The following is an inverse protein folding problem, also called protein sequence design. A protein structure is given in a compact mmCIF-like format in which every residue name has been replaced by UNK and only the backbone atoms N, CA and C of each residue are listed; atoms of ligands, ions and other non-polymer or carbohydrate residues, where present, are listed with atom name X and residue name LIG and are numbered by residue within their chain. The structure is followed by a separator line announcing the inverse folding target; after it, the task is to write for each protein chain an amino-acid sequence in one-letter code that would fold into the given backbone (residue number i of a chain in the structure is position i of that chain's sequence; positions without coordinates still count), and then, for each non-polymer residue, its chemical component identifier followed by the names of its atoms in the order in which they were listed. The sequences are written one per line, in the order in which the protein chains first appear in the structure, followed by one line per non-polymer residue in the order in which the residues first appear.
data_IF_728226279604
#
_entry.id   IF_728226279604
#
_cell.length_a   1.000
_cell.length_b   1.000
_cell.length_c   1.000
_cell.angle_alpha   90.00
_cell.angle_beta   90.00
_cell.angle_gamma   90.00
#
_symmetry.space_group_name_H-M   'P 1'
#
loop_
_entity.id
_entity.type
_entity.pdbx_description
1 polymer ?
#
# COMPACT_ATOMS: atom_id res chain seq x y z
N UNK A 1 -23.84 6.85 31.95
CA UNK A 1 -23.77 5.46 32.04
C UNK A 1 -22.39 5.60 30.83
N UNK A 2 -21.25 5.14 31.17
CA UNK A 2 -19.82 5.53 30.43
C UNK A 2 -19.86 4.32 29.61
N UNK A 3 -19.81 4.23 28.34
CA UNK A 3 -19.25 2.97 27.20
C UNK A 3 -18.16 3.10 27.07
N UNK A 4 -17.19 2.59 27.06
CA UNK A 4 -15.61 2.76 27.02
C UNK A 4 -15.72 2.61 25.40
N UNK A 5 -14.74 3.93 24.61
CA UNK A 5 -14.71 3.78 23.16
C UNK A 5 -13.69 2.55 22.77
N UNK A 6 -13.84 1.54 21.76
CA UNK A 6 -13.02 0.72 21.56
C UNK A 6 -11.25 1.28 20.89
N UNK A 7 -10.58 1.42 21.45
CA UNK A 7 -8.97 1.95 21.24
C UNK A 7 -8.58 0.66 20.55
N UNK A 8 -9.26 -0.01 19.12
CA UNK A 8 -8.62 -1.01 18.33
C UNK A 8 -8.01 -0.57 17.40
N UNK A 9 -6.69 -1.09 17.24
CA UNK A 9 -6.07 -0.72 15.97
C UNK A 9 -6.07 -2.14 14.58
N UNK A 10 -5.86 -1.76 13.67
CA UNK A 10 -5.99 -2.85 12.78
C UNK A 10 -4.38 -2.66 11.93
N UNK A 11 -3.66 -3.68 12.10
CA UNK A 11 -1.82 -3.04 11.30
C UNK A 11 -1.91 -3.80 10.20
N UNK A 12 -1.39 -2.40 8.70
CA UNK A 12 -1.39 -2.89 7.64
C UNK A 12 -0.05 -3.06 7.71
N UNK A 13 1.01 -3.42 5.98
CA UNK A 13 2.28 -3.56 6.18
C UNK A 13 2.71 -3.34 5.23
N UNK A 14 3.98 -2.88 4.72
CA UNK A 14 4.50 -2.20 3.45
C UNK A 14 6.33 -2.34 3.91
N UNK A 15 6.54 -3.24 2.48
CA UNK A 15 8.44 -3.58 2.65
C UNK A 15 8.89 -2.39 1.62
N UNK A 16 9.50 -0.91 2.30
CA UNK A 16 10.11 -0.18 2.14
C UNK A 16 11.55 -0.07 2.38
N UNK A 17 11.76 1.20 1.45
CA UNK A 17 13.42 0.99 1.03
C UNK A 17 13.32 2.74 2.02
N UNK A 18 14.74 2.16 2.84
CA UNK A 18 15.32 4.42 2.77
C UNK A 18 16.04 4.40 1.63
N UNK A 19 15.71 5.90 1.25
CA UNK A 19 16.08 6.62 0.17
C UNK A 19 17.45 7.96 0.63
N UNK A 20 18.13 8.73 -0.21
CA UNK A 20 18.68 9.69 0.59
C UNK A 20 17.37 11.15 0.52
N UNK A 21 16.20 10.57 -0.22
CA UNK A 21 14.95 12.03 0.09
C UNK A 21 13.76 11.57 0.91
N UNK A 22 14.03 10.05 1.32
CA UNK A 22 13.14 9.51 2.20
C UNK A 22 13.23 8.08 3.07
N UNK A 23 12.64 8.50 3.92
CA UNK A 23 13.02 6.88 4.71
C UNK A 23 11.71 6.12 4.48
N UNK A 24 11.70 4.59 4.96
CA UNK A 24 11.10 3.66 4.78
C UNK A 24 9.65 3.96 5.61
N UNK A 25 9.79 4.78 6.89
CA UNK A 25 8.60 4.66 7.64
C UNK A 25 7.91 5.95 6.95
N UNK A 26 8.28 6.41 5.80
CA UNK A 26 7.39 7.94 5.37
C UNK A 26 6.36 8.07 5.32
N UNK A 27 5.79 8.62 5.32
CA UNK A 27 4.16 8.60 4.69
C UNK A 27 3.67 9.83 3.97
N UNK A 28 4.37 10.25 3.27
CA UNK A 28 4.20 11.40 2.38
C UNK A 28 3.86 11.17 1.05
N UNK A 29 4.00 9.47 0.53
CA UNK A 29 3.77 9.33 -0.71
C UNK A 29 4.69 9.67 -1.87
N UNK A 30 5.89 10.17 -1.54
CA UNK A 30 6.42 10.93 -2.40
C UNK A 30 6.99 10.11 -3.34
N UNK A 31 6.83 8.20 -2.64
CA UNK A 31 7.80 7.23 -3.95
C UNK A 31 6.41 7.32 -5.50
N UNK A 32 5.03 7.08 -4.78
CA UNK A 32 4.02 6.76 -5.60
C UNK A 32 3.82 7.89 -6.39
N UNK A 33 4.45 9.10 -6.02
CA UNK A 33 3.84 10.62 -6.53
C UNK A 33 4.89 10.46 -8.10
N UNK A 34 5.92 10.38 -7.72
CA UNK A 34 7.11 10.49 -8.85
C UNK A 34 7.00 9.18 -9.70
N UNK A 35 6.94 7.97 -9.90
CA UNK A 35 6.61 7.14 -10.52
C UNK A 35 4.90 6.58 -11.17
N UNK A 36 4.29 7.12 -10.23
CA UNK A 36 2.82 6.55 -10.41
C UNK A 36 2.68 5.39 -9.93
N UNK A 37 1.22 4.27 -10.19
CA UNK A 37 1.32 3.23 -9.74
C UNK A 37 -0.03 2.75 -10.04
N UNK A 38 -0.52 1.13 -10.22
CA UNK A 38 -1.98 0.78 -10.77
C UNK A 38 -3.00 1.80 -10.08
N UNK A 39 -2.35 2.14 -8.81
CA UNK A 39 -4.20 2.97 -8.24
C UNK A 39 -3.62 4.68 -8.57
N UNK A 40 -2.58 5.28 -8.81
CA UNK A 40 -2.32 6.43 -8.65
C UNK A 40 -1.51 7.30 -10.09
N UNK A 41 -2.13 8.18 -10.91
CA UNK A 41 -1.11 8.82 -11.95
C UNK A 41 0.03 9.61 -10.86
N UNK A 42 0.99 9.57 -11.85
CA UNK A 42 2.06 10.31 -11.43
C UNK A 42 1.61 11.77 -11.33
N UNK A 43 2.27 12.81 -10.24
CA UNK A 43 1.72 13.58 -9.40
C UNK A 43 0.86 13.90 -8.13
N UNK A 44 0.04 12.56 -8.10
CA UNK A 44 -0.87 12.20 -7.07
C UNK A 44 -0.09 11.52 -6.27
N UNK A 45 0.12 11.71 -4.90
CA UNK A 45 0.80 11.01 -3.62
C UNK A 45 -0.17 10.45 -3.10
N UNK A 46 0.45 8.68 -2.85
CA UNK A 46 -0.27 7.87 -2.41
C UNK A 46 1.03 6.77 -1.38
N UNK A 47 0.05 6.46 -0.43
CA UNK A 47 0.84 5.10 0.22
C UNK A 47 0.34 3.90 0.01
N UNK A 48 0.85 2.83 -0.44
CA UNK A 48 0.66 1.55 -0.47
C UNK A 48 1.22 0.57 0.07
N UNK A 49 0.04 -0.34 1.00
CA UNK A 49 0.42 -1.30 2.26
C UNK A 49 -0.45 -1.83 1.85
N UNK A 50 -0.36 -3.40 2.67
CA UNK A 50 -0.79 -4.83 2.33
C UNK A 50 -1.45 -5.09 3.34
N UNK A 51 -2.92 -6.30 3.43
CA UNK A 51 -3.29 -6.16 5.16
C UNK A 51 -2.75 -7.72 5.65
N UNK A 52 -1.85 -8.15 5.12
CA UNK A 52 -1.12 -8.85 5.59
C UNK A 52 0.85 -8.85 4.94
N UNK A 53 1.85 -9.62 5.56
CA UNK A 53 3.56 -9.35 5.40
C UNK A 53 3.51 -10.35 4.13
N UNK A 54 2.74 -11.33 3.78
CA UNK A 54 3.04 -12.20 2.85
C UNK A 54 2.57 -11.29 1.23
N UNK A 55 1.41 -10.52 1.54
CA UNK A 55 0.83 -9.62 0.61
C UNK A 55 2.15 -8.85 0.10
N UNK A 56 2.30 -8.06 1.12
CA UNK A 56 3.41 -7.15 1.04
C UNK A 56 4.62 -7.25 0.20
N UNK A 57 5.12 -8.78 0.36
CA UNK A 57 6.13 -9.33 -0.03
C UNK A 57 6.05 -9.93 -1.58
N UNK A 58 4.78 -10.49 -1.32
CA UNK A 58 4.46 -10.78 -2.77
C UNK A 58 4.66 -10.03 -3.70
N UNK A 59 3.78 -8.55 -3.49
CA UNK A 59 3.93 -7.46 -4.37
C UNK A 59 5.10 -6.61 -4.48
N UNK A 60 6.02 -6.46 -3.54
CA UNK A 60 6.92 -6.31 -3.59
C UNK A 60 8.23 -6.85 -4.36
N UNK A 61 8.08 -7.75 -4.14
CA UNK A 61 8.93 -9.02 -5.00
C UNK A 61 8.18 -8.94 -6.80
N UNK A 62 6.81 -9.06 -7.08
CA UNK A 62 6.51 -8.81 -8.60
C UNK A 62 6.63 -7.57 -9.29
N UNK A 63 6.44 -6.41 -8.39
CA UNK A 63 7.43 -5.17 -8.40
C UNK A 63 8.32 -4.95 -9.10
N UNK A 64 9.40 -5.44 -8.68
CA UNK A 64 10.95 -5.25 -8.74
C UNK A 64 11.72 -6.79 -10.47
N UNK A 65 10.28 -7.41 -10.65
CA UNK A 65 10.45 -8.10 -11.38
C UNK A 65 11.93 -9.18 -11.30
N UNK A 66 11.95 -9.95 -11.63
CA UNK A 66 12.79 -11.51 -11.37
C UNK A 66 14.17 -11.42 -11.79
N UNK A 67 14.75 -9.94 -12.12
CA UNK A 67 16.29 -10.09 -12.08
C UNK A 67 16.91 -8.97 -11.65
N UNK A 68 16.38 -8.21 -10.27
CA UNK A 68 17.15 -7.82 -8.93
C UNK A 68 18.16 -8.31 -7.81
N UNK A 69 19.11 -8.11 -8.60
CA UNK A 69 20.36 -9.13 -7.34
C UNK A 69 20.00 -8.03 -6.00
N UNK A 70 19.78 -8.93 -4.87
CA UNK A 70 20.07 -9.10 -3.61
C UNK A 70 21.46 -8.65 -3.06
N UNK A 71 21.50 -7.89 -1.91
CA UNK A 71 20.51 -7.76 -0.75
C UNK A 71 19.69 -6.09 -0.90
N UNK A 72 18.71 -6.08 -0.95
CA UNK A 72 18.12 -4.57 -1.30
C UNK A 72 17.85 -4.20 0.02
N UNK A 73 18.14 -2.67 -0.34
CA UNK A 73 17.76 -2.00 1.95
C UNK A 73 16.25 -1.77 2.05
N UNK A 74 15.48 -2.80 2.45
CA UNK A 74 13.90 -2.97 2.51
C UNK A 74 14.40 -3.26 3.80
N UNK A 75 12.71 -3.06 4.21
CA UNK A 75 12.79 -2.86 5.63
C UNK A 75 10.55 -3.42 5.90
N UNK A 76 10.80 -4.05 6.47
CA UNK A 76 9.33 -4.30 6.99
C UNK A 76 8.77 -3.39 8.17
N UNK A 77 7.84 -2.14 7.25
CA UNK A 77 7.05 -1.10 8.00
C UNK A 77 5.60 -1.39 8.13
N UNK A 78 5.04 -1.65 9.76
CA UNK A 78 4.52 -1.77 10.32
C UNK A 78 3.18 0.06 10.39
N UNK A 79 1.79 0.05 9.81
CA UNK A 79 1.28 0.93 10.26
C UNK A 79 0.06 0.56 10.85
N UNK A 80 0.01 0.97 12.20
CA UNK A 80 -1.78 1.01 12.51
C UNK A 80 -2.64 2.23 12.68
N UNK A 81 -3.59 1.21 12.53
CA UNK A 81 -4.82 2.19 11.79
C UNK A 81 -5.54 2.35 12.74
N UNK A 82 -6.37 3.43 13.59
CA UNK A 82 -7.53 3.00 14.40
C UNK A 82 -8.60 2.48 13.77
N UNK A 83 -9.82 1.68 14.43
CA UNK A 83 -10.20 0.85 13.96
C UNK A 83 -11.42 1.66 13.44
N UNK A 84 -11.96 2.81 13.84
CA UNK A 84 -12.51 3.96 13.67
C UNK A 84 -12.82 4.30 12.02
N UNK A 85 -11.09 4.64 11.63
CA UNK A 85 -10.92 4.93 10.55
C UNK A 85 -10.88 3.59 9.78
N UNK A 86 -10.07 2.62 10.26
CA UNK A 86 -10.23 1.33 9.33
C UNK A 86 -12.50 1.09 8.67
N UNK A 87 -13.08 1.39 9.52
CA UNK A 87 -14.64 1.05 9.38
C UNK A 87 -14.97 1.93 8.61
N UNK A 88 -13.96 3.42 8.46
CA UNK A 88 -14.82 4.04 7.61
C UNK A 88 -13.99 4.23 6.22
N UNK A 89 -13.27 3.22 6.02
CA UNK A 89 -12.43 3.28 4.52
C UNK A 89 -13.14 2.48 3.29
N UNK A 90 -13.17 3.54 2.24
CA UNK A 90 -13.60 2.96 1.21
C UNK A 90 -13.27 1.82 0.43
N UNK A 91 -14.10 1.10 0.10
CA UNK A 91 -14.28 -0.28 -0.58
C UNK A 91 -13.77 -0.59 -1.91
N UNK A 92 -12.81 -0.89 -2.62
CA UNK A 92 -13.40 -1.12 -4.31
C UNK A 92 -13.82 -1.99 -5.02
N UNK A 93 -15.19 -1.26 -5.31
CA UNK A 93 -15.73 -2.74 -6.39
C UNK A 93 -15.36 -2.89 -7.75
N UNK A 94 -14.93 -4.30 -7.12
CA UNK A 94 -14.12 -4.62 -8.55
C UNK A 94 -14.99 -5.11 -9.71
N UNK A 95 -16.53 -5.14 -9.38
CA UNK A 95 -17.15 -5.77 -10.33
C UNK A 95 -17.95 -4.88 -11.32
N UNK A 96 -17.78 -3.45 -10.75
CA UNK A 96 -18.21 -2.18 -11.34
C UNK A 96 -16.94 -1.85 -11.79
N UNK A 97 -15.93 -2.42 -11.76
CA UNK A 97 -14.45 -1.34 -12.74
C UNK A 97 -13.95 -2.52 -13.78
N UNK A 98 -14.43 -3.09 -14.36
CA UNK A 98 -14.24 -4.23 -15.38
C UNK A 98 -12.71 -3.69 -16.26
N UNK A 99 -11.71 -3.85 -15.65
CA UNK A 99 -10.12 -3.96 -16.48
C UNK A 99 -9.18 -3.37 -15.46
N UNK A 100 -9.56 -3.28 -13.61
CA UNK A 100 -9.27 -2.50 -12.71
C UNK A 100 -7.59 -3.68 -12.73
N UNK A 101 -7.75 -4.46 -12.83
CA UNK A 101 -6.46 -5.84 -12.65
C UNK A 101 -5.54 -5.90 -14.46
N UNK A 102 -5.82 -5.26 -15.14
CA UNK A 102 -5.36 -4.88 -16.69
C UNK A 102 -3.69 -4.80 -16.21
N UNK A 103 -3.07 -5.88 -17.49
CA UNK A 103 -1.31 -5.89 -16.96
C UNK A 103 -0.98 -5.14 -18.43
N UNK A 104 0.30 -4.52 -18.37
CA UNK A 104 -0.04 -3.46 -17.34
C UNK A 104 -0.77 -2.93 -16.96
N UNK A 105 -0.77 -2.39 -15.71
CA UNK A 105 -1.84 -1.13 -14.85
C UNK A 105 -2.59 -0.34 -16.03
N UNK A 106 -4.40 -0.56 -16.34
CA UNK A 106 -4.70 0.52 -16.76
C UNK A 106 -4.99 1.70 -16.97
N UNK A 107 -5.95 2.55 -17.38
CA UNK A 107 -6.50 3.56 -17.34
C UNK A 107 -7.79 3.27 -15.79
N UNK A 108 -8.12 2.64 -16.19
CA UNK A 108 -9.57 2.06 -14.94
C UNK A 108 -9.05 2.39 -13.35
N UNK A 109 -8.28 1.60 -13.37
CA UNK A 109 -7.75 1.51 -11.67
C UNK A 109 -6.86 2.80 -11.63
N UNK A 110 -6.28 3.36 -12.45
CA UNK A 110 -5.26 4.83 -12.63
C UNK A 110 -6.16 5.99 -12.00
N UNK A 111 -7.36 6.48 -12.90
CA UNK A 111 -8.61 6.71 -13.05
C UNK A 111 -9.12 6.94 -11.43
N UNK A 112 -9.53 5.87 -11.20
CA UNK A 112 -10.41 5.76 -9.59
C UNK A 112 -9.60 5.89 -8.27
N UNK A 113 -8.47 5.43 -8.37
CA UNK A 113 -7.63 5.62 -7.43
C UNK A 113 -6.84 7.39 -7.09
N UNK A 114 -6.65 7.57 -8.46
CA UNK A 114 -6.19 9.23 -8.71
C UNK A 114 -7.81 10.45 -8.32
N UNK A 115 -8.84 9.83 -8.58
CA UNK A 115 -10.00 10.61 -8.75
C UNK A 115 -10.57 10.53 -7.01
N UNK A 116 -10.22 9.04 -6.07
CA UNK A 116 -10.59 9.18 -4.93
C UNK A 116 -9.63 10.18 -3.87
N UNK A 117 -8.31 9.91 -4.42
CA UNK A 117 -6.90 10.82 -3.65
C UNK A 117 -7.66 11.93 -3.52
N UNK A 118 -8.02 12.85 -4.77
CA UNK A 118 -8.32 13.95 -4.95
C UNK A 118 -9.82 14.72 -4.31
N UNK A 119 -10.56 13.86 -4.09
CA UNK A 119 -12.25 13.70 -3.37
C UNK A 119 -11.53 13.57 -2.01
N UNK A 120 -10.60 13.16 -1.51
CA UNK A 120 -10.62 12.95 -0.03
C UNK A 120 -11.87 12.78 1.13
N UNK A 121 -13.15 12.10 0.40
CA UNK A 121 -13.65 11.37 1.36
C UNK A 121 -13.46 10.61 2.40
N UNK A 122 -12.23 9.69 2.20
CA UNK A 122 -12.02 8.63 3.15
C UNK A 122 -10.36 8.98 3.61
N UNK A 123 -10.12 8.50 4.24
CA UNK A 123 -8.13 8.56 4.86
C UNK A 123 -7.54 7.21 3.61
N UNK A 124 -8.63 5.93 3.82
CA UNK A 124 -8.27 5.02 3.24
C UNK A 124 -9.12 4.38 2.12
N UNK A 125 -8.35 3.37 1.40
CA UNK A 125 -9.38 2.93 0.35
C UNK A 125 -8.72 1.39 0.27
N UNK A 126 -9.64 0.26 0.66
CA UNK A 126 -9.35 -1.22 0.49
C UNK A 126 -9.69 -1.59 -1.28
N UNK A 127 -8.49 -2.23 -1.54
CA UNK A 127 -8.41 -2.07 -3.13
C UNK A 127 -7.79 -3.56 -3.55
N UNK A 128 -8.75 -4.47 -3.91
CA UNK A 128 -8.17 -6.19 -3.99
C UNK A 128 -6.43 -6.06 -4.81
N UNK A 129 -5.50 -7.15 -4.54
CA UNK A 129 -4.20 -7.63 -5.39
C UNK A 129 -4.22 -7.73 -5.99
N UNK A 130 -4.56 -7.11 -7.31
CA UNK A 130 -3.83 -7.89 -9.07
C UNK A 130 -3.42 -9.16 -8.79
N UNK A 131 -2.21 -9.90 -7.79
CA UNK A 131 -1.70 -11.01 -7.25
C UNK A 131 -2.60 -11.84 -7.21
N UNK A 132 -3.33 -11.92 -5.94
CA UNK A 132 -4.17 -12.50 -5.19
C UNK A 132 -5.44 -11.69 -5.00
N UNK A 133 -6.53 -11.70 -5.72
CA UNK A 133 -7.58 -11.07 -6.26
C UNK A 133 -8.50 -10.91 -4.28
N UNK A 134 -8.53 -12.35 -4.07
CA UNK A 134 -9.05 -12.79 -2.78
C UNK A 134 -8.58 -11.76 -1.30
N UNK A 135 -7.51 -11.79 -1.40
CA UNK A 135 -6.53 -10.79 -0.29
C UNK A 135 -6.27 -9.14 -0.80
N UNK A 136 -6.01 -8.47 0.14
CA UNK A 136 -6.40 -6.94 -0.17
C UNK A 136 -5.01 -5.97 -0.20
N UNK A 137 -4.76 -5.17 -0.89
CA UNK A 137 -4.05 -3.68 -0.10
C UNK A 137 -4.72 -2.97 0.03
N UNK A 138 -3.99 -1.62 1.25
CA UNK A 138 -4.93 -0.44 1.50
C UNK A 138 -3.83 0.62 0.68
N UNK A 139 -5.04 1.77 0.03
CA UNK A 139 -4.21 2.35 -0.20
C UNK A 139 -4.67 3.72 0.86
N UNK A 140 -3.32 4.65 1.42
CA UNK A 140 -3.67 5.28 1.95
C UNK A 140 -3.41 7.11 1.67
N UNK A 141 -4.32 7.76 1.90
CA UNK A 141 -4.19 9.47 1.20
C UNK A 141 -3.39 10.08 2.28
N UNK A 142 -2.67 10.60 1.81
CA UNK A 142 -1.27 11.36 3.08
C UNK A 142 -2.26 12.84 3.19
N UNK A 143 -2.34 13.44 2.03
CA UNK A 143 -3.53 14.73 2.34
C UNK A 143 -4.59 14.54 2.59
N UNK A 144 -4.88 13.74 3.04
CA UNK A 144 -6.52 13.71 4.00
C UNK A 144 -6.31 14.08 5.53
N UNK A 145 -7.35 14.98 6.15
CA UNK A 145 -7.22 15.82 7.42
C UNK A 145 -6.47 14.66 8.48
N UNK A 146 -7.26 13.28 8.53
CA UNK A 146 -7.02 12.37 9.76
C UNK A 146 -5.65 11.88 9.21
N UNK A 147 -4.69 11.69 8.19
CA UNK A 147 -3.56 11.21 8.08
C UNK A 147 -2.42 11.34 9.21
N UNK A 148 -2.86 12.12 9.92
CA UNK A 148 -1.81 12.38 11.53
C UNK A 148 -2.24 11.17 12.31
N UNK A 149 -2.86 10.50 12.47
CA UNK A 149 -3.84 9.67 13.29
C UNK A 149 -3.53 8.42 12.81
N UNK A 150 -2.38 7.67 12.24
CA UNK A 150 -1.80 6.79 11.85
C UNK A 150 -0.60 6.85 12.24
N UNK A 151 0.03 5.59 13.05
CA UNK A 151 1.21 5.50 13.49
C UNK A 151 2.04 4.49 12.60
N UNK A 152 3.28 4.75 12.32
CA UNK A 152 4.19 4.24 11.50
C UNK A 152 5.25 3.41 12.38
N UNK A 153 5.78 2.57 12.01
CA UNK A 153 6.67 1.94 12.65
C UNK A 153 7.67 0.83 11.55
N UNK A 154 8.82 1.09 11.89
CA UNK A 154 10.19 0.74 11.05
C UNK A 154 10.62 -0.69 12.11
N UNK A 155 10.24 -2.00 11.18
CA UNK A 155 10.42 -2.73 12.84
C UNK A 155 11.59 -3.14 12.41
N UNK A 156 12.27 -3.75 11.55
CA UNK A 156 13.38 -4.68 11.11
C UNK A 156 13.36 -4.54 9.78
N UNK A 157 15.12 -4.92 9.11
CA UNK A 157 15.33 -4.96 7.96
C UNK A 157 14.24 -6.47 7.29
N UNK A 158 14.30 -6.29 5.93
CA UNK A 158 13.53 -7.10 5.43
C UNK A 158 14.55 -8.01 4.42
N UNK A 159 14.55 -9.20 4.63
CA UNK A 159 15.21 -10.41 4.05
C UNK A 159 14.40 -11.32 3.08
N UNK A 160 14.68 -11.25 1.53
CA UNK A 160 14.09 -11.95 1.00
C UNK A 160 15.08 -13.11 1.08
N UNK A 161 14.64 -14.85 0.87
CA UNK A 161 15.06 -16.04 0.84
C UNK A 161 15.79 -16.10 -0.85
N UNK A 162 16.94 -15.92 -0.35
CA UNK A 162 17.73 -16.21 -1.84
C UNK A 162 17.21 -17.27 -2.90
N UNK A 163 17.06 -18.03 -2.44
CA UNK A 163 16.20 -19.51 -3.12
C UNK A 163 14.83 -18.55 -3.51
N UNK A 164 14.17 -17.84 -3.13
CA UNK A 164 12.73 -17.52 -4.10
C UNK A 164 12.57 -16.54 -4.98
N UNK A 165 14.23 -16.40 -5.64
CA UNK A 165 13.99 -15.44 -6.95
C UNK A 165 15.32 -15.93 -7.82
N UNK A 166 15.37 -17.24 -7.14
CA UNK A 166 16.46 -18.22 -8.70
C UNK A 166 15.05 -18.21 -9.15
N UNK A 167 15.14 -17.51 -10.75
CA UNK A 167 13.91 -17.92 -11.93
C UNK A 167 15.43 -19.63 -12.24
N UNK A 168 14.83 -21.12 -12.04
CA UNK A 168 14.80 -21.93 -13.02
C UNK A 168 15.83 -21.42 -14.65
N UNK A 169 16.89 -21.99 -14.40
CA UNK A 169 18.06 -21.54 -16.20
C UNK A 169 17.27 -22.83 -17.42
#
# INVERSE_FOLDING_TARGET
MTAATESGTVSVWRIATDTPDYTADDLSGAGARITGGRWNARGTPLLYASTSRALACLETVVHLGGGVALPLNRYLVRIDVPAALWAARTVFDADQHVGWDALPAGRVSIAWGTAWAAQGGSLLAQVPSVIVPEEHNLLINPAHPQAGKLRVAKLRRWLYDPRALRLPL
#
